data_IF_030862618207
#
_entry.id   IF_030862618207
#
_cell.length_a   1.000
_cell.length_b   1.000
_cell.length_c   1.000
_cell.angle_alpha   90.00
_cell.angle_beta   90.00
_cell.angle_gamma   90.00
#
_symmetry.space_group_name_H-M   'P 1'
#
loop_
_entity.id
_entity.type
_entity.pdbx_description
1 polymer ?
#
# COMPACT_ATOMS: atom_id res chain seq x y z
N UNK A 1 -13.87 23.33 1.05
CA UNK A 1 -13.54 21.90 1.69
C UNK A 1 -12.22 21.10 0.92
N UNK A 2 -11.27 21.48 0.90
CA UNK A 2 -10.41 20.96 0.13
C UNK A 2 -10.92 20.06 0.62
N UNK A 3 -10.79 19.26 -1.37
CA UNK A 3 -11.05 17.82 -1.20
C UNK A 3 -9.95 16.68 -1.07
N UNK A 4 -9.45 16.08 0.27
CA UNK A 4 -8.48 15.63 0.57
C UNK A 4 -8.54 14.22 -0.16
N UNK A 5 -7.58 13.76 -1.17
CA UNK A 5 -8.00 12.36 -1.84
C UNK A 5 -8.02 11.24 -0.56
N UNK A 6 -7.12 11.49 0.56
CA UNK A 6 -7.11 10.32 1.71
C UNK A 6 -8.35 10.19 2.21
N UNK A 7 -9.22 11.00 2.16
CA UNK A 7 -10.85 10.87 2.69
C UNK A 7 -11.52 10.66 2.08
N UNK A 8 -11.69 10.98 0.84
CA UNK A 8 -12.32 10.46 -0.75
C UNK A 8 -11.77 8.55 -0.74
N UNK A 9 -10.59 8.48 -0.59
CA UNK A 9 -10.24 7.12 -0.57
C UNK A 9 -10.59 6.45 0.58
N UNK A 10 -10.46 6.88 1.64
CA UNK A 10 -11.43 5.68 2.65
C UNK A 10 -13.17 6.01 2.72
N UNK A 11 -13.83 6.83 2.00
CA UNK A 11 -15.06 7.07 2.04
C UNK A 11 -15.40 5.84 0.56
N UNK A 12 -14.31 5.89 -0.05
CA UNK A 12 -14.68 4.63 -1.26
C UNK A 12 -14.34 3.62 -0.98
N UNK A 13 -13.12 2.57 0.07
CA UNK A 13 -12.71 1.79 0.26
C UNK A 13 -13.83 1.43 1.54
N UNK A 14 -15.13 2.16 1.57
CA UNK A 14 -15.94 1.98 2.98
C UNK A 14 -17.50 1.70 1.59
N UNK A 15 -17.59 2.65 0.95
CA UNK A 15 -18.73 2.53 -0.15
C UNK A 15 -18.77 1.05 -0.73
N UNK A 16 -17.11 0.58 -1.25
CA UNK A 16 -16.95 -1.33 -1.61
C UNK A 16 -16.87 -1.71 -0.87
N UNK A 17 -16.94 -1.92 0.05
CA UNK A 17 -16.62 -3.04 1.39
C UNK A 17 -15.58 -3.50 1.50
N UNK A 18 -14.70 -2.73 0.64
CA UNK A 18 -12.86 -2.90 1.06
C UNK A 18 -12.38 -2.98 2.43
N UNK A 19 -12.73 -1.25 3.51
CA UNK A 19 -13.19 -1.46 4.46
C UNK A 19 -13.99 -1.83 5.14
N UNK A 20 -13.77 -2.60 6.35
CA UNK A 20 -15.36 -2.67 7.24
C UNK A 20 -14.93 -3.01 8.40
N UNK A 21 -16.14 -2.64 9.43
CA UNK A 21 -16.17 -3.04 10.98
C UNK A 21 -16.98 -3.79 11.05
N UNK A 22 -16.64 -4.46 12.50
CA UNK A 22 -16.80 -5.44 13.19
C UNK A 22 -15.77 -6.60 13.44
N UNK A 23 -15.27 -7.71 14.28
CA UNK A 23 -14.40 -8.76 14.85
C UNK A 23 -13.80 -9.20 13.48
N UNK A 24 -12.32 -8.94 13.60
CA UNK A 24 -11.51 -9.86 12.38
C UNK A 24 -10.12 -9.99 13.46
N UNK A 25 -10.10 -11.46 12.89
CA UNK A 25 -8.93 -12.35 13.37
C UNK A 25 -7.61 -12.04 12.14
N UNK A 26 -6.51 -10.98 12.44
CA UNK A 26 -5.77 -11.12 12.22
C UNK A 26 -4.82 -12.13 11.69
N UNK A 27 -3.49 -11.75 10.81
CA UNK A 27 -2.79 -12.79 10.56
C UNK A 27 -1.91 -13.37 12.34
N UNK A 28 -1.65 -11.85 12.59
CA UNK A 28 -0.88 -12.39 14.32
C UNK A 28 -1.90 -12.19 15.53
N UNK A 29 -2.91 -13.24 14.63
CA UNK A 29 -3.89 -13.65 15.75
C UNK A 29 -4.61 -12.37 16.49
N UNK A 30 -4.12 -10.82 16.10
CA UNK A 30 -5.22 -10.20 17.06
C UNK A 30 -6.59 -9.92 16.35
N UNK A 31 -7.23 -9.46 17.63
CA UNK A 31 -8.84 -9.64 17.31
C UNK A 31 -9.17 -7.88 16.78
N UNK A 32 -8.74 -7.48 15.53
CA UNK A 32 -9.40 -5.99 14.92
C UNK A 32 -10.89 -5.64 14.47
N UNK A 33 -11.16 -4.77 15.41
CA UNK A 33 -12.59 -3.79 15.10
C UNK A 33 -12.37 -3.67 13.82
N UNK A 34 -12.04 -3.74 12.59
CA UNK A 34 -11.97 -3.27 11.36
C UNK A 34 -11.14 -4.22 10.35
N UNK A 35 -11.16 -4.54 9.22
CA UNK A 35 -10.68 -5.20 8.24
C UNK A 35 -10.76 -4.37 6.90
N UNK A 36 -8.98 -4.17 6.47
CA UNK A 36 -8.83 -3.77 5.05
C UNK A 36 -8.95 -4.82 3.98
N UNK A 37 -9.45 -4.84 3.17
CA UNK A 37 -9.00 -5.86 1.74
C UNK A 37 -8.78 -5.13 0.47
N UNK A 38 -7.91 -5.13 -0.02
CA UNK A 38 -7.80 -4.30 -1.09
C UNK A 38 -8.26 -5.07 -2.48
N UNK A 39 -8.28 -6.50 -2.15
CA UNK A 39 -8.54 -7.57 -3.06
C UNK A 39 -10.21 -6.97 -3.33
N UNK A 40 -11.19 -6.69 -2.82
CA UNK A 40 -12.29 -6.14 -3.00
C UNK A 40 -12.34 -5.05 -3.79
N UNK A 41 -11.16 -4.19 -4.26
CA UNK A 41 -11.00 -3.61 -6.13
C UNK A 41 -10.86 -4.29 -6.96
N UNK A 42 -11.71 -5.29 -7.22
CA UNK A 42 -11.96 -6.36 -7.96
C UNK A 42 -12.75 -6.07 -9.44
N UNK A 43 -13.06 -4.83 -9.86
CA UNK A 43 -13.45 -3.99 -10.55
C UNK A 43 -12.36 -3.76 -11.71
N UNK A 44 -12.53 -3.28 -12.92
CA UNK A 44 -12.13 -2.28 -13.60
C UNK A 44 -12.36 -0.62 -13.47
N UNK A 45 -13.49 -0.34 -13.02
CA UNK A 45 -13.51 1.12 -12.32
C UNK A 45 -12.86 1.07 -11.26
N UNK A 46 -13.08 0.04 -10.16
CA UNK A 46 -12.39 0.21 -8.57
C UNK A 46 -10.93 -0.02 -8.75
N UNK A 47 -10.62 -0.99 -9.68
CA UNK A 47 -8.81 -0.77 -9.84
C UNK A 47 -8.27 0.35 -10.37
N UNK A 48 -8.78 0.73 -11.27
CA UNK A 48 -8.31 2.39 -12.16
C UNK A 48 -8.67 3.47 -10.99
N UNK A 49 -9.48 3.31 -10.30
CA UNK A 49 -9.85 4.66 -9.10
C UNK A 49 -8.54 4.64 -8.44
N UNK A 50 -8.26 3.40 -7.44
CA UNK A 50 -7.40 2.85 -6.69
C UNK A 50 -6.00 3.40 -7.31
N UNK A 51 -5.32 2.92 -8.48
CA UNK A 51 -4.33 3.42 -9.55
C UNK A 51 -4.53 5.16 -9.21
N UNK A 52 -5.25 5.72 -9.06
CA UNK A 52 -5.47 7.44 -9.41
C UNK A 52 -5.14 7.66 -7.67
N UNK A 53 -5.18 7.12 -6.32
CA UNK A 53 -5.26 7.29 -5.19
C UNK A 53 -3.70 7.16 -4.64
N UNK A 54 -3.33 5.83 -5.21
CA UNK A 54 -1.63 5.44 -5.71
C UNK A 54 -0.63 7.16 -6.42
N UNK A 55 -1.16 7.04 -7.15
CA UNK A 55 -0.42 8.21 -8.22
C UNK A 55 -0.57 9.47 -7.17
N UNK A 56 -1.93 10.23 -6.52
CA UNK A 56 -1.99 11.33 -5.95
C UNK A 56 -0.93 11.37 -4.19
N UNK A 57 -0.94 10.09 -4.13
CA UNK A 57 -0.34 9.87 -2.46
C UNK A 57 1.48 10.24 -2.75
N UNK A 58 2.03 9.39 -3.92
CA UNK A 58 3.21 9.21 -4.01
C UNK A 58 3.44 10.77 -4.46
N UNK A 59 2.45 10.91 -5.65
CA UNK A 59 3.16 12.66 -5.67
C UNK A 59 3.41 13.65 -4.93
N UNK A 60 2.32 13.87 -4.04
CA UNK A 60 1.75 14.55 -2.55
C UNK A 60 3.29 14.26 -2.06
N UNK A 61 3.48 12.81 -1.63
CA UNK A 61 4.68 12.78 -1.08
C UNK A 61 6.46 13.17 -1.56
N UNK A 62 6.06 14.03 -2.99
CA UNK A 62 7.17 14.41 -3.63
C UNK A 62 8.33 13.41 -3.55
N UNK A 63 7.93 11.84 -3.47
CA UNK A 63 9.01 10.94 -3.88
C UNK A 63 9.37 10.76 -5.53
N UNK A 64 10.87 10.99 -5.22
CA UNK A 64 11.13 10.80 -6.75
C UNK A 64 12.09 9.44 -7.20
N UNK A 65 11.29 8.82 -8.05
CA UNK A 65 11.35 7.66 -8.49
C UNK A 65 11.62 7.49 -10.68
N UNK A 66 11.96 6.19 -10.49
CA UNK A 66 12.00 6.24 -12.16
C UNK A 66 11.63 5.41 -12.75
N UNK A 67 11.14 3.78 -11.91
CA UNK A 67 9.85 3.01 -12.44
C UNK A 67 9.22 2.50 -11.26
N UNK A 68 8.29 1.48 -11.34
CA UNK A 68 7.28 1.23 -10.15
C UNK A 68 7.38 -0.64 -10.20
N UNK A 69 7.76 -1.36 -9.30
CA UNK A 69 7.76 -2.84 -9.05
C UNK A 69 6.64 -3.08 -7.97
N UNK A 70 5.23 -4.08 -8.74
CA UNK A 70 4.73 -5.02 -7.32
C UNK A 70 5.39 -6.13 -7.57
N UNK A 71 5.19 -6.24 -6.29
CA UNK A 71 5.64 -7.79 -5.58
C UNK A 71 4.22 -8.51 -5.77
N UNK A 72 4.67 -9.73 -6.13
CA UNK A 72 4.21 -10.71 -6.53
C UNK A 72 3.34 -11.71 -5.26
N UNK A 73 1.64 -11.76 -5.10
CA UNK A 73 0.76 -11.31 -6.51
C UNK A 73 -0.26 -10.21 -6.30
N UNK A 74 -0.27 -9.27 -5.35
CA UNK A 74 -1.08 -8.39 -5.01
C UNK A 74 -0.46 -7.10 -5.79
N UNK A 75 0.84 -6.88 -5.37
CA UNK A 75 1.36 -5.65 -6.27
C UNK A 75 1.50 -5.44 -7.92
N UNK A 76 0.79 -6.84 -8.20
CA UNK A 76 0.85 -6.96 -9.78
C UNK A 76 0.21 -6.32 -10.34
N UNK A 77 -1.34 -6.08 -9.93
CA UNK A 77 -3.00 -5.11 -10.15
C UNK A 77 -2.24 -4.04 -9.77
N UNK A 78 -1.23 -3.83 -8.94
CA UNK A 78 -1.93 -1.97 -8.72
C UNK A 78 -0.38 -0.92 -9.08
N UNK A 79 0.73 -1.73 -9.41
CA UNK A 79 1.95 -1.76 -9.95
C UNK A 79 0.94 -1.29 -11.81
N UNK A 80 0.59 -1.99 -12.18
CA UNK A 80 -0.30 -1.82 -13.60
C UNK A 80 -0.86 -0.80 -13.50
N UNK A 81 -2.25 -0.54 -12.60
CA UNK A 81 -3.40 0.60 -12.46
C UNK A 81 -2.71 1.78 -11.64
N UNK A 82 -1.11 1.74 -11.13
CA UNK A 82 -0.62 2.82 -10.76
C UNK A 82 0.03 3.14 -12.11
N UNK A 83 1.15 2.80 -12.83
CA UNK A 83 1.36 3.51 -14.32
C UNK A 83 0.41 3.99 -15.16
N UNK A 84 -0.17 3.12 -15.28
CA UNK A 84 -1.63 3.26 -16.19
C UNK A 84 -2.10 4.90 -15.89
N UNK A 85 -2.25 4.81 -14.15
CA UNK A 85 -2.42 6.67 -13.76
C UNK A 85 -1.39 7.37 -13.79
N UNK A 86 -0.36 7.26 -13.84
CA UNK A 86 0.84 7.62 -14.33
C UNK A 86 0.61 8.60 -15.92
N UNK A 87 0.01 7.64 -16.58
CA UNK A 87 0.52 8.31 -18.01
C UNK A 87 -0.56 9.05 -18.30
N UNK A 88 -2.10 8.59 -17.65
CA UNK A 88 -3.22 8.82 -18.35
C UNK A 88 -3.49 10.32 -17.58
N UNK A 89 -2.93 10.92 -16.32
CA UNK A 89 -3.71 11.82 -15.57
C UNK A 89 -2.62 12.63 -15.41
N UNK A 90 -1.02 11.98 -15.25
CA UNK A 90 0.15 12.98 -15.15
C UNK A 90 1.00 13.06 -16.09
N UNK A 91 0.62 12.57 -17.29
CA UNK A 91 1.78 12.69 -18.52
C UNK A 91 3.22 12.18 -18.55
N UNK A 92 2.97 11.17 -17.38
CA UNK A 92 4.40 10.76 -16.93
C UNK A 92 4.24 8.74 -17.50
N UNK A 93 5.17 8.78 -18.65
CA UNK A 93 5.07 7.28 -18.83
C UNK A 93 6.16 6.54 -18.24
N UNK A 94 5.86 5.81 -16.79
CA UNK A 94 6.78 5.41 -16.11
C UNK A 94 6.94 3.42 -16.49
N UNK A 95 8.07 3.17 -17.25
CA UNK A 95 8.31 1.46 -16.57
C UNK A 95 7.88 0.69 -15.48
N UNK A 96 7.16 -0.27 -15.62
CA UNK A 96 6.38 -1.43 -14.44
C UNK A 96 7.29 -2.53 -14.71
N UNK A 97 7.13 -3.11 -13.39
CA UNK A 97 8.08 -4.61 -13.24
C UNK A 97 7.04 -5.23 -11.92
N UNK A 98 7.07 -6.55 -12.11
CA UNK A 98 6.91 -7.41 -11.02
C UNK A 98 7.91 -8.46 -10.83
N UNK A 99 7.47 -9.20 -9.83
CA UNK A 99 8.23 -10.86 -10.07
C UNK A 99 7.19 -12.01 -9.94
N UNK A 100 7.86 -13.26 -10.30
CA UNK A 100 7.34 -14.66 -10.09
C UNK A 100 7.51 -14.91 -9.17
N UNK A 101 7.25 -16.02 -8.33
CA UNK A 101 7.11 -16.80 -6.81
C UNK A 101 8.46 -17.78 -7.34
N UNK A 102 8.12 -18.18 -8.75
CA UNK A 102 9.26 -19.50 -9.21
C UNK A 102 9.97 -18.68 -10.54
N UNK A 103 10.94 -19.20 -10.64
CA UNK A 103 11.68 -18.72 -12.29
C UNK A 103 11.23 -19.70 -13.38
N UNK A 104 11.13 -19.50 -14.43
CA UNK A 104 10.95 -20.21 -15.75
C UNK A 104 12.03 -20.91 -16.11
N UNK A 105 12.08 -21.92 -16.24
CA UNK A 105 13.28 -22.76 -17.17
C UNK A 105 13.50 -22.86 -18.41
N UNK A 106 12.26 -21.89 -18.88
CA UNK A 106 12.48 -21.80 -20.26
C UNK A 106 11.83 -20.31 -21.00
N UNK A 107 12.47 -20.00 -21.92
CA UNK A 107 11.67 -18.28 -22.57
C UNK A 107 12.69 -17.36 -22.28
N UNK A 108 12.17 -16.19 -21.70
CA UNK A 108 13.34 -14.91 -21.44
C UNK A 108 13.73 -15.35 -19.92
N UNK A 109 13.26 -16.61 -19.13
CA UNK A 109 14.18 -16.90 -18.12
C UNK A 109 13.54 -15.83 -16.95
N UNK A 110 14.28 -16.49 -15.91
CA UNK A 110 14.43 -15.20 -14.62
C UNK A 110 12.71 -15.63 -13.96
N UNK A 111 13.27 -14.53 -12.55
CA UNK A 111 11.62 -14.14 -11.80
C UNK A 111 11.36 -12.75 -12.26
N UNK A 112 11.62 -12.15 -13.01
CA UNK A 112 11.20 -10.66 -13.19
C UNK A 112 10.32 -10.44 -14.56
N UNK A 113 9.23 -9.42 -14.29
CA UNK A 113 8.53 -9.60 -16.18
C UNK A 113 8.25 -8.44 -15.92
N UNK A 114 8.02 -8.23 -17.38
CA UNK A 114 7.82 -6.42 -17.63
C UNK A 114 9.46 -5.35 -17.69
N UNK A 115 9.77 -4.66 -17.42
CA UNK A 115 10.88 -3.09 -18.11
C UNK A 115 12.23 -4.70 -16.39
N UNK A 116 13.47 -4.02 -17.33
CA UNK A 116 14.52 -4.38 -16.52
C UNK A 116 14.17 -3.18 -15.03
N UNK A 117 14.85 -3.91 -13.59
CA UNK A 117 14.96 -3.22 -12.74
C UNK A 117 15.95 -2.44 -12.81
N UNK A 118 15.51 -1.08 -12.87
CA UNK A 118 16.87 0.22 -12.74
C UNK A 118 16.70 1.28 -12.25
N UNK A 119 18.04 1.85 -11.84
CA UNK A 119 17.65 3.62 -11.44
C UNK A 119 16.85 3.15 -10.50
N UNK A 120 15.76 4.15 -9.83
CA UNK A 120 14.73 4.18 -8.31
C UNK A 120 13.92 3.54 -8.63
N UNK A 121 13.77 2.40 -8.10
CA UNK A 121 12.56 1.39 -7.82
C UNK A 121 11.85 1.89 -6.86
N UNK A 122 10.05 2.23 -7.34
CA UNK A 122 8.99 2.73 -6.26
C UNK A 122 8.23 1.28 -6.10
N UNK A 123 7.86 0.34 -4.90
CA UNK A 123 7.51 -0.67 -4.59
C UNK A 123 6.13 -0.23 -4.28
N UNK A 124 4.89 -0.84 -4.77
CA UNK A 124 3.67 -0.85 -4.48
C UNK A 124 3.13 -1.97 -4.23
N UNK A 125 2.37 -1.78 -3.06
CA UNK A 125 1.34 -3.51 -2.39
C UNK A 125 0.30 -2.44 -1.53
N UNK A 126 -0.39 -3.61 -0.94
CA UNK A 126 -1.63 -3.05 -0.53
C UNK A 126 -1.47 -2.73 0.70
N UNK A 127 -1.01 -3.42 2.06
CA UNK A 127 -0.59 -3.10 3.48
C UNK A 127 0.97 -3.62 3.35
N UNK A 128 1.28 -2.83 4.52
CA UNK A 128 2.83 -3.63 4.76
C UNK A 128 2.13 -4.05 6.33
N UNK A 129 2.54 -5.58 6.75
CA UNK A 129 2.23 -6.24 7.77
C UNK A 129 3.47 -6.48 8.31
N UNK A 130 4.42 -7.64 7.97
CA UNK A 130 5.75 -8.03 8.72
C UNK A 130 7.13 -6.97 7.20
N UNK A 131 6.83 -6.69 6.88
CA UNK A 131 7.18 -6.22 6.10
C UNK A 131 8.60 -7.31 4.46
N UNK A 132 7.85 -8.36 4.91
CA UNK A 132 8.49 -9.97 3.84
C UNK A 132 8.69 -9.34 2.39
N UNK A 133 7.08 -8.78 1.88
CA UNK A 133 7.11 -8.62 0.32
C UNK A 133 8.22 -7.33 0.36
N UNK A 134 8.03 -6.44 1.52
CA UNK A 134 9.12 -5.49 0.36
C UNK A 134 10.62 -5.80 0.78
N UNK A 135 10.91 -6.92 1.54
CA UNK A 135 12.45 -7.66 1.96
C UNK A 135 12.78 -8.46 0.73
N UNK A 136 11.35 -9.17 0.35
CA UNK A 136 12.01 -9.63 -0.78
C UNK A 136 11.99 -8.82 -2.12
N UNK A 137 11.45 -8.02 -2.31
CA UNK A 137 11.09 -6.78 -3.46
C UNK A 137 12.63 -5.84 -3.23
N UNK A 138 13.37 -5.62 -2.21
CA UNK A 138 14.56 -5.09 -2.52
C UNK A 138 15.90 -5.76 -2.20
N UNK A 139 15.92 -6.51 -2.29
CA UNK A 139 16.61 -7.90 -2.57
C UNK A 139 16.25 -8.41 -3.97
N UNK A 140 15.40 -7.91 -4.48
CA UNK A 140 15.33 -8.74 -6.19
C UNK A 140 16.02 -6.91 -6.72
N UNK A 141 15.55 -5.90 -6.37
CA UNK A 141 16.06 -4.30 -6.55
C UNK A 141 17.77 -4.72 -6.39
N UNK A 142 17.81 -4.77 -5.51
CA UNK A 142 19.98 -4.74 -5.21
C UNK A 142 20.64 -5.55 -6.12
N UNK A 143 19.64 -6.85 -5.78
CA UNK A 143 20.84 -8.06 -7.68
C UNK A 143 20.53 -7.33 -8.84
N UNK A 144 19.58 -6.95 -9.38
CA UNK A 144 19.58 -6.07 -10.66
C UNK A 144 20.88 -5.08 -10.20
N UNK A 145 21.00 -4.38 -9.64
CA UNK A 145 22.15 -2.85 -9.20
C UNK A 145 20.96 -2.22 -9.31
N UNK A 146 19.79 -1.99 -9.13
CA UNK A 146 19.10 -0.82 -8.48
C UNK A 146 18.97 -0.48 -7.24
N UNK A 147 18.16 0.39 -7.13
CA UNK A 147 18.09 1.34 -5.89
C UNK A 147 16.22 1.60 -5.25
N UNK A 148 16.02 1.15 -3.81
CA UNK A 148 15.15 1.08 -3.74
C UNK A 148 14.62 2.35 -3.64
N UNK A 149 13.40 3.15 -4.32
CA UNK A 149 13.32 4.24 -3.98
C UNK A 149 12.67 4.83 -2.47
N UNK A 150 11.31 3.81 -2.41
CA UNK A 150 10.31 3.69 -1.28
C UNK A 150 9.14 2.97 -1.61
N UNK A 151 8.55 3.09 -0.84
CA UNK A 151 7.46 1.85 -0.53
C UNK A 151 6.06 2.60 -0.67
N UNK A 152 5.06 2.33 -1.40
CA UNK A 152 3.70 3.09 -1.53
C UNK A 152 2.91 1.86 -1.42
N UNK A 153 2.08 2.20 0.12
CA UNK A 153 0.44 1.20 0.41
C UNK A 153 -0.67 2.08 0.28
N UNK A 154 -1.57 1.33 0.71
CA UNK A 154 -2.75 2.00 0.03
C UNK A 154 -3.68 2.40 1.94
N UNK A 155 -3.29 1.52 2.80
CA UNK A 155 -3.41 1.73 4.19
C UNK A 155 -2.38 1.52 5.52
N UNK A 156 -1.86 2.53 6.43
CA UNK A 156 -0.97 2.27 7.28
C UNK A 156 -1.84 2.28 8.23
N UNK A 157 -1.86 0.80 9.28
CA UNK A 157 -2.71 1.04 10.00
C UNK A 157 -2.23 1.19 11.16
N UNK A 158 -0.92 1.75 11.20
CA UNK A 158 -0.60 2.42 12.72
C UNK A 158 -0.24 1.76 13.71
N UNK A 159 -0.39 0.51 13.53
CA UNK A 159 0.09 -0.72 14.64
C UNK A 159 1.23 -1.46 14.99
N UNK A 160 1.83 -0.99 16.38
CA UNK A 160 3.22 -1.84 16.29
C UNK A 160 3.03 -3.56 15.87
N UNK A 161 4.11 -3.91 15.15
CA UNK A 161 4.24 -4.91 14.73
C UNK A 161 4.80 -6.03 16.03
N UNK A 162 6.25 -6.62 15.72
CA UNK A 162 6.29 -7.72 16.85
C UNK A 162 7.22 -6.70 18.16
N UNK A 163 7.76 -5.81 17.34
CA UNK A 163 8.53 -4.25 18.72
C UNK A 163 7.78 -3.80 18.67
N UNK A 164 8.58 -1.98 19.19
CA UNK A 164 7.03 -1.10 19.10
C UNK A 164 7.06 -0.17 18.14
N UNK A 165 8.35 -0.63 17.10
CA UNK A 165 7.24 -0.15 15.74
C UNK A 165 6.06 -0.24 14.68
N UNK A 166 5.45 0.76 13.99
CA UNK A 166 4.91 0.46 13.32
C UNK A 166 5.78 -0.72 12.19
N UNK A 167 5.08 -1.68 11.46
CA UNK A 167 5.35 -2.28 10.20
C UNK A 167 6.16 -1.21 9.26
N UNK A 168 5.10 -0.07 8.71
CA UNK A 168 5.84 1.16 8.15
C UNK A 168 7.14 1.67 8.54
N UNK A 169 6.99 2.05 9.89
CA UNK A 169 8.60 2.32 10.62
C UNK A 169 9.42 1.36 10.36
N UNK A 170 9.19 0.24 10.65
CA UNK A 170 10.24 -1.47 10.44
C UNK A 170 10.94 -0.65 9.09
N UNK A 171 10.08 -0.86 8.36
CA UNK A 171 10.19 -0.82 6.92
C UNK A 171 11.79 0.32 6.12
N UNK A 172 10.58 1.50 7.33
CA UNK A 172 11.64 2.75 6.77
C UNK A 172 13.12 2.92 7.69
N UNK A 173 13.17 2.34 8.31
CA UNK A 173 14.54 2.10 9.65
C UNK A 173 15.23 1.28 8.85
N UNK A 174 14.88 0.11 8.52
CA UNK A 174 15.49 -0.98 7.67
C UNK A 174 15.99 -0.96 6.15
N UNK A 175 15.19 -0.24 5.49
CA UNK A 175 16.06 -0.19 4.23
C UNK A 175 16.41 1.69 3.94
N UNK A 176 16.28 2.57 4.99
CA UNK A 176 16.40 3.94 4.94
C UNK A 176 15.63 4.51 3.34
N UNK A 177 14.47 4.07 3.71
CA UNK A 177 13.05 4.80 2.58
C UNK A 177 11.85 5.01 3.39
N UNK A 178 11.44 6.18 2.35
CA UNK A 178 10.11 6.41 2.60
C UNK A 178 8.64 5.19 2.54
N UNK A 179 8.19 5.20 3.37
CA UNK A 179 6.86 4.56 3.46
C UNK A 179 5.40 5.53 3.28
N UNK A 180 5.24 5.76 2.11
CA UNK A 180 4.16 6.53 1.58
C UNK A 180 2.41 6.00 1.23
N UNK A 181 1.59 6.34 2.54
CA UNK A 181 0.91 5.26 2.21
C UNK A 181 -0.57 6.64 1.74
N UNK A 182 -2.08 5.82 1.12
CA UNK A 182 -3.05 6.77 0.59
C UNK A 182 -3.65 7.20 1.65
N UNK A 183 -3.54 6.38 3.07
CA UNK A 183 -4.46 6.69 3.70
C UNK A 183 -3.95 6.02 5.00
N UNK A 184 -4.02 6.45 6.04
CA UNK A 184 -3.52 6.13 8.32
C UNK A 184 -5.17 5.83 9.00
N UNK A 185 -4.62 5.01 9.48
CA UNK A 185 -5.47 5.32 10.62
C UNK A 185 -6.32 6.20 11.28
N UNK A 186 -5.58 7.34 11.34
CA UNK A 186 -5.88 8.90 11.94
C UNK A 186 -7.06 9.27 11.20
N UNK A 187 -6.64 8.92 9.40
CA UNK A 187 -7.57 9.24 8.68
C UNK A 187 -9.15 8.85 8.48
N UNK A 188 -8.84 7.61 8.86
CA UNK A 188 -10.29 6.94 9.41
C UNK A 188 -10.96 7.37 10.19
N UNK A 189 -10.37 7.74 11.64
CA UNK A 189 -10.83 7.97 12.37
C UNK A 189 -11.74 9.34 12.09
N UNK A 190 -10.61 10.15 11.63
CA UNK A 190 -11.08 11.51 11.03
C UNK A 190 -12.36 11.57 10.20
N UNK A 191 -12.62 10.47 9.09
CA UNK A 191 -13.93 10.55 8.31
C UNK A 191 -15.37 9.58 8.56
N UNK A 192 -14.92 9.27 10.16
CA UNK A 192 -15.84 8.32 10.21
C UNK A 192 -16.64 9.71 11.63
N UNK A 193 -15.55 10.38 12.41
CA UNK A 193 -16.25 11.89 12.69
C UNK A 193 -17.21 12.55 12.10
N UNK A 194 -16.59 12.86 10.94
CA UNK A 194 -17.37 13.57 9.84
C UNK A 194 -18.46 13.11 9.51
N UNK A 195 -18.58 12.03 9.20
CA UNK A 195 -19.58 11.40 8.68
C UNK A 195 -20.88 10.67 9.96
N UNK A 196 -20.52 10.69 11.02
CA UNK A 196 -21.55 10.76 12.30
C UNK A 196 -21.81 9.53 12.32
N UNK A 197 -22.60 8.75 13.33
CA UNK A 197 -23.38 7.68 13.36
C UNK A 197 -22.45 6.46 13.42
N UNK A 198 -21.17 6.72 14.00
CA UNK A 198 -20.04 5.49 13.65
C UNK A 198 -19.36 5.59 15.63
N UNK A 199 -20.56 6.24 16.27
CA UNK A 199 -19.76 5.99 17.66
C UNK A 199 -19.52 4.66 18.44
N UNK A 200 -19.84 3.56 18.07
CA UNK A 200 -19.25 1.90 18.41
C UNK A 200 -18.10 1.47 17.86
N UNK A 201 -18.07 2.10 16.52
CA UNK A 201 -17.22 1.90 15.31
C UNK A 201 -15.62 2.54 16.18
N UNK A 202 -16.06 4.22 16.34
CA UNK A 202 -14.83 5.11 16.73
C UNK A 202 -14.30 4.42 17.96
N UNK A 203 -15.30 3.90 19.07
CA UNK A 203 -14.50 3.66 20.52
C UNK A 203 -13.93 2.09 20.33
N UNK A 204 -14.49 1.09 19.45
CA UNK A 204 -13.81 -0.01 19.46
C UNK A 204 -12.20 0.42 18.36
N UNK A 205 -12.02 1.09 17.85
CA UNK A 205 -10.91 1.77 17.11
C UNK A 205 -10.02 2.38 18.09
N UNK A 206 -10.72 3.29 18.84
CA UNK A 206 -9.86 4.07 19.76
C UNK A 206 -9.25 2.77 21.19
N UNK A 207 -9.96 1.95 21.59
CA UNK A 207 -9.37 0.88 22.56
C UNK A 207 -8.92 -0.01 22.06
N UNK A 208 -8.72 -0.64 20.20
CA UNK A 208 -7.29 -0.95 19.78
C UNK A 208 -6.49 -0.19 19.61
N UNK A 209 -6.09 0.99 19.12
CA UNK A 209 -5.30 1.62 19.56
C UNK A 209 -4.64 1.91 20.33
N UNK A 210 -5.26 2.14 21.95
CA UNK A 210 -4.82 2.21 22.85
C UNK A 210 -4.13 0.88 23.42
N UNK A 211 -4.24 -0.08 22.68
CA UNK A 211 -3.78 -1.34 23.18
C UNK A 211 -2.58 -1.82 21.89
N UNK A 212 -2.35 -1.53 20.91
CA UNK A 212 -1.51 -2.11 19.77
C UNK A 212 -1.33 -0.86 18.45
N UNK A 213 -1.97 0.67 19.24
CA UNK A 213 -0.99 1.73 18.49
C UNK A 213 0.33 1.69 18.26
N UNK A 214 1.24 1.91 17.38
CA UNK A 214 2.16 2.59 17.45
C UNK A 214 2.51 4.00 16.67
N UNK A 215 3.57 4.67 17.22
CA UNK A 215 3.65 6.29 16.97
C UNK A 215 4.26 6.51 15.50
#
# INVERSE_FOLDING_TARGET
MHNDFRHAFIRFAIEHQVLRFGEFQLKSGRISPYFFNAGLFNTGSTLAELGRFYAQAVLAAGLEFDMVFGPAYKGVPLAAAFAIAMADRHGRDIPFAFNRKEAKDHGEGGVIVGAPLQGRVLVIDDVVSAGTSVRESAALISAAGATLAGVAIALDRQERGLGELSAAREVERNFGVPVVSIANLDTLVQVLRQQGGHEAELEALRAYRVRYGAD
#
